data_IF_482993025310
#
_entry.id   IF_482993025310
#
_cell.length_a   1.000
_cell.length_b   1.000
_cell.length_c   1.000
_cell.angle_alpha   90.00
_cell.angle_beta   90.00
_cell.angle_gamma   90.00
#
_symmetry.space_group_name_H-M   'P 1'
#
loop_
_entity.id
_entity.type
_entity.pdbx_description
1 polymer ?
#
# COMPACT_ATOMS: atom_id res chain seq x y z
N UNK A 1 -31.57 -7.20 -19.39
CA UNK A 1 -30.74 -8.16 -18.64
C UNK A 1 -28.92 -7.50 -18.78
N UNK A 2 -28.17 -7.39 -19.46
CA UNK A 2 -27.21 -6.52 -19.05
C UNK A 2 -26.91 -5.67 -18.09
N UNK A 3 -28.05 -4.86 -17.85
CA UNK A 3 -27.95 -3.61 -16.81
C UNK A 3 -28.46 -4.37 -15.73
N UNK A 4 -29.37 -5.52 -15.28
CA UNK A 4 -29.68 -5.98 -14.09
C UNK A 4 -28.42 -6.66 -13.62
N UNK A 5 -27.67 -7.52 -14.69
CA UNK A 5 -26.55 -8.47 -14.04
C UNK A 5 -25.11 -7.45 -13.90
N UNK A 6 -25.19 -6.34 -14.17
CA UNK A 6 -23.95 -5.44 -14.10
C UNK A 6 -24.79 -4.84 -11.98
N UNK A 7 -26.20 -4.04 -12.15
CA UNK A 7 -26.10 -4.18 -10.75
C UNK A 7 -26.61 -5.05 -9.46
N UNK A 8 -26.51 -6.51 -10.15
CA UNK A 8 -25.97 -7.48 -9.26
C UNK A 8 -24.45 -7.69 -8.57
N UNK A 9 -23.68 -7.32 -9.61
CA UNK A 9 -22.41 -8.12 -9.19
C UNK A 9 -21.88 -6.72 -8.58
N UNK A 10 -22.37 -5.39 -8.93
CA UNK A 10 -21.91 -4.50 -8.45
C UNK A 10 -22.15 -4.19 -6.90
N UNK A 11 -23.61 -4.77 -6.57
CA UNK A 11 -23.97 -4.96 -5.23
C UNK A 11 -23.25 -5.75 -4.32
N UNK A 12 -22.54 -7.11 -4.90
CA UNK A 12 -21.84 -8.23 -4.46
C UNK A 12 -20.54 -7.31 -4.50
N UNK A 13 -20.24 -6.47 -5.16
CA UNK A 13 -18.28 -6.28 -4.89
C UNK A 13 -18.91 -4.80 -3.79
N UNK A 14 -19.92 -4.15 -3.94
CA UNK A 14 -20.14 -2.90 -2.91
C UNK A 14 -20.05 -3.67 -1.02
N UNK A 15 -20.90 -4.91 -1.39
CA UNK A 15 -20.96 -5.59 0.21
C UNK A 15 -19.77 -6.15 0.36
N UNK A 16 -18.63 -6.98 -0.36
CA UNK A 16 -17.57 -7.36 -0.24
C UNK A 16 -16.58 -6.29 0.32
N UNK A 17 -16.65 -4.78 -0.41
CA UNK A 17 -16.20 -3.84 -0.04
C UNK A 17 -16.74 -2.92 1.72
N UNK A 18 -17.37 -3.25 1.74
CA UNK A 18 -18.24 -2.64 2.91
C UNK A 18 -17.94 -3.89 4.06
N UNK A 19 -18.00 -4.89 3.80
CA UNK A 19 -17.17 -6.28 5.06
C UNK A 19 -16.01 -5.84 4.93
N UNK A 20 -15.12 -5.66 4.19
CA UNK A 20 -13.51 -5.38 4.80
C UNK A 20 -13.12 -4.35 5.28
N UNK A 21 -14.16 -3.23 4.27
CA UNK A 21 -14.19 -1.81 5.13
C UNK A 21 -13.91 -1.81 6.85
N UNK A 22 -14.44 -2.38 7.55
CA UNK A 22 -15.01 -2.88 8.43
C UNK A 22 -14.07 -2.94 9.39
N UNK A 23 -13.03 -3.85 8.86
CA UNK A 23 -11.43 -4.23 9.44
C UNK A 23 -10.33 -3.09 9.18
N UNK A 24 -10.39 -2.44 7.90
CA UNK A 24 -9.57 -1.23 7.97
C UNK A 24 -9.93 -0.82 8.48
N UNK A 25 -10.84 0.22 8.63
CA UNK A 25 -11.52 1.32 9.52
C UNK A 25 -11.86 1.15 10.40
N UNK A 26 -11.43 0.50 11.29
CA UNK A 26 -11.49 0.65 12.68
C UNK A 26 -11.52 1.63 13.78
N UNK A 27 -11.89 1.75 15.05
CA UNK A 27 -11.94 2.91 15.72
C UNK A 27 -10.75 3.65 15.88
N UNK A 28 -9.43 2.58 16.36
CA UNK A 28 -8.02 3.21 15.95
C UNK A 28 -7.83 3.08 15.25
N UNK A 29 -7.30 2.71 13.97
CA UNK A 29 -7.26 3.59 12.54
C UNK A 29 -7.63 4.39 12.32
N UNK A 30 -9.05 5.15 12.73
CA UNK A 30 -9.91 6.14 12.35
C UNK A 30 -9.16 7.45 13.28
N UNK A 31 -9.00 6.87 14.25
CA UNK A 31 -8.37 7.94 15.48
C UNK A 31 -6.68 8.33 14.85
N UNK A 32 -6.17 7.31 14.04
CA UNK A 32 -4.82 7.67 13.79
C UNK A 32 -4.76 8.38 12.23
N UNK A 33 -6.08 8.56 11.49
CA UNK A 33 -6.25 9.14 10.02
C UNK A 33 -6.25 10.29 10.53
N UNK A 34 -7.35 10.88 11.79
CA UNK A 34 -7.74 11.95 11.93
C UNK A 34 -6.90 13.19 12.51
N UNK A 35 -5.60 12.17 13.67
CA UNK A 35 -4.31 13.24 14.10
C UNK A 35 -3.70 13.01 12.88
N UNK A 36 -3.54 11.72 11.80
CA UNK A 36 -2.55 12.37 10.65
C UNK A 36 -3.01 13.08 9.92
N UNK A 37 -4.47 13.00 9.53
CA UNK A 37 -4.39 14.37 8.77
C UNK A 37 -4.36 15.77 9.27
N UNK A 38 -4.91 15.96 10.90
CA UNK A 38 -4.61 17.14 11.08
C UNK A 38 -3.00 17.30 11.41
N UNK A 39 -2.32 16.97 11.81
CA UNK A 39 -0.48 16.91 11.22
C UNK A 39 -0.09 17.54 10.00
N UNK A 40 -0.72 16.37 8.78
CA UNK A 40 -0.49 16.85 7.67
C UNK A 40 -1.39 18.37 6.87
N UNK A 41 -2.25 18.78 7.75
CA UNK A 41 -3.06 19.99 7.33
C UNK A 41 -2.33 21.51 8.24
N UNK A 42 -1.82 20.83 9.61
CA UNK A 42 -1.26 21.53 9.99
C UNK A 42 0.66 21.67 9.74
N UNK A 43 0.99 20.87 9.07
CA UNK A 43 2.05 20.90 7.96
C UNK A 43 2.39 21.69 7.05
N UNK A 44 1.34 21.33 6.10
CA UNK A 44 0.81 22.18 5.02
C UNK A 44 0.83 24.01 4.99
N UNK A 45 -0.05 24.26 5.72
CA UNK A 45 -0.22 25.29 6.63
C UNK A 45 1.32 26.15 6.97
N UNK A 46 2.14 25.64 8.00
CA UNK A 46 3.33 25.99 8.30
C UNK A 46 4.56 25.55 6.71
N UNK A 47 4.38 24.74 6.36
CA UNK A 47 5.17 25.12 5.22
C UNK A 47 4.67 26.50 4.17
N UNK A 48 3.53 26.56 3.99
CA UNK A 48 3.21 27.53 3.29
C UNK A 48 3.55 29.05 3.64
N UNK A 49 3.53 29.02 5.15
CA UNK A 49 4.20 30.19 5.68
C UNK A 49 5.64 30.71 5.93
N UNK A 50 6.15 29.59 5.79
CA UNK A 50 7.74 29.46 5.35
C UNK A 50 8.21 29.30 4.07
N UNK A 51 7.28 28.65 3.27
CA UNK A 51 8.16 28.82 2.01
C UNK A 51 7.99 30.03 0.67
N UNK A 52 9.42 30.10 0.19
CA UNK A 52 8.39 31.61 -0.74
C UNK A 52 8.36 30.59 -2.27
N UNK A 53 7.52 31.45 -3.26
CA UNK A 53 6.79 30.58 -4.08
C UNK A 53 8.19 30.02 -5.14
N UNK A 54 7.95 29.31 -5.78
CA UNK A 54 9.28 28.20 -6.10
C UNK A 54 8.51 27.09 -7.11
N UNK A 55 9.44 26.97 -8.71
CA UNK A 55 9.21 26.32 -9.86
C UNK A 55 9.33 24.96 -8.68
N UNK A 56 9.99 24.26 -7.60
CA UNK A 56 9.98 23.17 -7.24
C UNK A 56 8.40 22.68 -6.94
N UNK A 57 8.09 24.01 -6.20
CA UNK A 57 6.56 23.58 -5.43
C UNK A 57 5.21 23.20 -6.52
N UNK A 58 5.66 24.12 -7.93
CA UNK A 58 4.76 23.48 -9.00
C UNK A 58 5.03 22.28 -9.38
N UNK A 59 6.24 21.90 -10.14
CA UNK A 59 7.03 20.93 -10.42
C UNK A 59 6.21 19.48 -9.61
N UNK A 60 6.65 19.41 -8.27
CA UNK A 60 6.28 18.83 -7.35
C UNK A 60 4.89 18.83 -6.78
N UNK A 61 4.09 19.93 -7.48
CA UNK A 61 2.76 19.87 -7.31
C UNK A 61 2.07 18.94 -8.47
N UNK A 62 2.26 19.19 -9.66
CA UNK A 62 1.87 18.77 -10.87
C UNK A 62 2.15 16.82 -10.98
N UNK A 63 3.29 16.84 -10.47
CA UNK A 63 3.54 15.34 -10.42
C UNK A 63 2.85 14.83 -9.30
N UNK A 64 2.59 15.02 -7.70
CA UNK A 64 2.03 14.68 -7.34
C UNK A 64 0.56 14.58 -7.56
N UNK A 65 0.19 15.39 -8.68
CA UNK A 65 -1.60 15.16 -8.90
C UNK A 65 -1.80 14.17 -10.22
N UNK A 66 -0.75 14.48 -11.46
CA UNK A 66 -0.65 13.80 -12.08
C UNK A 66 -0.24 12.13 -11.77
N UNK A 67 -0.31 11.48 -10.75
CA UNK A 67 0.08 10.36 -10.20
C UNK A 67 -0.92 9.98 -9.57
N UNK A 68 -1.73 10.58 -9.15
CA UNK A 68 -2.96 10.60 -8.30
C UNK A 68 -4.25 10.46 -9.18
N UNK A 69 -4.30 11.60 -10.31
CA UNK A 69 -5.51 11.22 -11.41
C UNK A 69 -5.59 10.01 -12.23
N UNK A 70 -5.37 8.75 -11.79
CA UNK A 70 -4.98 7.84 -12.02
C UNK A 70 -6.46 6.66 -11.70
N UNK A 71 -7.52 6.56 -12.13
CA UNK A 71 -8.76 5.85 -12.01
C UNK A 71 -8.36 4.47 -12.21
N UNK A 72 -8.96 3.61 -11.84
CA UNK A 72 -8.80 2.13 -11.85
C UNK A 72 -10.04 1.76 -12.76
N UNK A 73 -10.19 1.21 -13.80
CA UNK A 73 -11.25 0.53 -14.35
C UNK A 73 -11.59 -0.75 -13.73
N UNK A 74 -13.00 -0.73 -13.49
CA UNK A 74 -13.18 -1.90 -12.58
C UNK A 74 -14.82 -2.51 -13.65
N UNK A 75 -14.11 -3.77 -14.03
CA UNK A 75 -15.23 -4.45 -15.04
C UNK A 75 -16.42 -5.18 -14.58
N UNK A 76 -15.86 -6.19 -13.19
CA UNK A 76 -16.68 -7.14 -12.58
C UNK A 76 -16.58 -8.08 -13.42
N UNK A 77 -16.36 -8.21 -14.51
CA UNK A 77 -16.03 -9.77 -15.07
C UNK A 77 -15.40 -10.87 -14.16
N UNK A 78 -16.37 -11.97 -14.59
CA UNK A 78 -15.72 -13.35 -14.07
C UNK A 78 -14.81 -14.39 -14.98
N UNK A 79 -14.00 -15.25 -14.94
CA UNK A 79 -13.61 -16.33 -15.83
C UNK A 79 -14.37 -16.84 -16.29
N UNK A 80 -15.36 -17.41 -16.04
CA UNK A 80 -16.76 -17.79 -16.74
C UNK A 80 -17.45 -16.91 -17.90
N UNK A 81 -17.52 -15.53 -17.69
CA UNK A 81 -18.05 -14.92 -18.98
C UNK A 81 -17.44 -14.99 -20.07
N UNK A 82 -15.71 -15.07 -20.21
CA UNK A 82 -14.91 -15.28 -21.47
C UNK A 82 -15.80 -16.27 -22.55
N UNK A 83 -16.80 -17.37 -21.45
CA UNK A 83 -17.85 -17.97 -22.67
C UNK A 83 -18.80 -18.32 -22.38
N UNK A 84 -19.37 -17.14 -22.29
CA UNK A 84 -20.73 -17.73 -21.60
C UNK A 84 -21.23 -15.83 -22.70
N UNK A 85 -20.91 -14.60 -21.88
CA UNK A 85 -21.22 -13.29 -22.77
C UNK A 85 -20.87 -13.61 -23.91
N UNK A 86 -19.91 -13.93 -24.74
CA UNK A 86 -19.62 -13.18 -26.56
C UNK A 86 -20.55 -13.65 -27.46
N UNK A 87 -21.73 -14.62 -27.14
CA UNK A 87 -22.73 -14.37 -27.56
C UNK A 87 -23.72 -13.27 -27.63
N UNK A 88 -23.91 -12.89 -26.30
CA UNK A 88 -24.75 -10.94 -26.47
C UNK A 88 -23.97 -9.56 -25.98
N UNK A 89 -22.57 -9.98 -26.88
CA UNK A 89 -21.80 -8.88 -26.91
C UNK A 89 -22.66 -7.24 -27.64
N UNK A 90 -23.04 -7.57 -28.64
CA UNK A 90 -23.72 -6.45 -29.04
C UNK A 90 -25.01 -5.54 -27.76
N UNK A 91 -25.85 -6.21 -26.96
CA UNK A 91 -26.22 -6.33 -25.96
C UNK A 91 -25.78 -5.82 -24.30
N UNK A 92 -24.60 -5.46 -24.60
CA UNK A 92 -22.93 -5.29 -23.53
C UNK A 92 -22.93 -3.52 -23.24
N UNK A 93 -23.39 -2.77 -23.57
CA UNK A 93 -23.22 -1.04 -23.83
C UNK A 93 -24.03 -1.10 -22.51
N UNK A 94 -24.76 -1.02 -22.20
CA UNK A 94 -25.15 -1.12 -20.76
C UNK A 94 -24.51 -1.45 -19.30
N UNK A 95 -23.99 -2.66 -19.84
CA UNK A 95 -23.03 -3.06 -18.53
C UNK A 95 -21.56 -1.97 -18.70
N UNK A 96 -20.87 -2.13 -19.56
CA UNK A 96 -19.92 -1.45 -19.86
C UNK A 96 -20.32 0.16 -19.52
N UNK A 97 -21.24 0.78 -19.80
CA UNK A 97 -21.68 1.95 -19.04
C UNK A 97 -21.48 2.42 -17.71
N UNK A 98 -22.33 1.09 -17.08
CA UNK A 98 -22.43 1.14 -15.59
C UNK A 98 -21.04 1.04 -15.00
N UNK A 99 -19.87 -0.13 -15.43
CA UNK A 99 -18.69 0.01 -15.08
C UNK A 99 -18.01 0.76 -15.20
N UNK A 100 -17.87 1.49 -16.32
CA UNK A 100 -17.24 3.11 -16.38
C UNK A 100 -17.98 4.07 -15.21
N UNK A 101 -19.41 4.15 -14.94
CA UNK A 101 -19.73 5.61 -14.08
C UNK A 101 -18.96 4.86 -12.22
N UNK A 102 -19.31 3.24 -12.21
CA UNK A 102 -18.96 2.90 -10.94
C UNK A 102 -17.28 2.73 -10.84
N UNK A 103 -16.42 2.65 -11.86
CA UNK A 103 -14.99 3.12 -11.77
C UNK A 103 -14.52 4.31 -11.24
N UNK A 104 -14.94 5.15 -11.59
CA UNK A 104 -14.84 6.40 -11.96
C UNK A 104 -15.62 7.05 -10.39
N UNK A 105 -16.25 6.80 -10.16
CA UNK A 105 -17.13 7.37 -8.69
C UNK A 105 -16.50 6.55 -7.70
N UNK A 106 -15.77 5.29 -7.69
CA UNK A 106 -14.51 4.46 -6.63
C UNK A 106 -13.29 5.70 -6.92
N UNK A 107 -12.71 5.63 -7.67
CA UNK A 107 -11.44 6.12 -8.37
C UNK A 107 -11.74 7.69 -7.59
N UNK A 108 -12.77 8.42 -7.31
CA UNK A 108 -12.51 10.32 -7.36
C UNK A 108 -11.99 10.89 -6.39
N UNK A 109 -12.18 9.69 -4.87
CA UNK A 109 -11.95 9.93 -3.49
C UNK A 109 -10.49 10.75 -3.47
N UNK A 110 -9.72 9.98 -3.65
CA UNK A 110 -7.72 10.38 -3.57
C UNK A 110 -7.78 11.40 -4.39
N UNK A 111 -8.17 11.46 -5.76
CA UNK A 111 -7.77 13.09 -6.28
C UNK A 111 -8.07 14.26 -5.57
N UNK A 112 -9.54 13.93 -4.87
CA UNK A 112 -10.27 14.72 -4.58
C UNK A 112 -9.62 15.30 -2.62
N UNK A 113 -8.75 14.51 -2.30
CA UNK A 113 -8.08 14.81 -0.94
C UNK A 113 -6.65 15.53 -1.56
N UNK A 114 -6.11 14.64 -2.52
CA UNK A 114 -4.64 15.31 -2.57
C UNK A 114 -4.97 16.69 -3.49
N UNK A 115 -6.15 16.94 -4.14
CA UNK A 115 -6.06 18.41 -5.03
C UNK A 115 -6.31 19.43 -3.84
N UNK A 116 -7.29 19.12 -2.82
CA UNK A 116 -7.02 19.98 -1.81
C UNK A 116 -5.20 20.41 -1.04
N UNK A 117 -4.54 19.24 -0.53
CA UNK A 117 -3.76 19.35 -0.01
C UNK A 117 -2.49 20.32 -1.09
N UNK A 118 -2.63 19.91 -2.40
CA UNK A 118 -1.98 20.51 -3.80
C UNK A 118 -2.54 22.21 -3.60
N UNK A 119 -4.05 22.48 -3.68
CA UNK A 119 -4.66 23.69 -3.26
C UNK A 119 -3.42 24.37 -2.43
N UNK A 120 -3.22 24.02 -1.21
CA UNK A 120 -3.33 25.00 -0.36
C UNK A 120 -1.17 25.42 -0.71
N UNK A 121 -0.76 24.22 -1.50
CA UNK A 121 0.28 24.74 -1.59
C UNK A 121 0.84 25.42 -2.73
N UNK A 122 -0.35 25.77 -3.75
CA UNK A 122 -0.09 26.39 -5.22
C UNK A 122 -0.64 27.77 -4.48
N UNK A 123 -1.10 28.26 -3.33
CA UNK A 123 -2.05 29.69 -3.34
C UNK A 123 -0.49 30.50 -2.76
N UNK A 124 0.14 30.08 -2.03
CA UNK A 124 1.73 30.77 -2.00
C UNK A 124 2.42 31.81 -3.41
N UNK A 125 2.09 30.64 -4.76
CA UNK A 125 2.64 31.93 -5.74
C UNK A 125 1.45 32.30 -7.04
N UNK A 126 0.66 31.52 -6.77
CA UNK A 126 -0.17 31.40 -8.10
C UNK A 126 -1.94 32.25 -7.81
N UNK A 127 -2.22 33.25 -9.01
CA UNK A 127 -3.74 33.76 -8.64
C UNK A 127 -4.74 32.84 -8.66
N UNK A 128 -5.60 33.08 -8.76
CA UNK A 128 -7.47 32.34 -8.16
C UNK A 128 -7.73 31.91 -9.87
N UNK A 129 -7.46 32.72 -10.56
CA UNK A 129 -7.51 32.44 -12.31
C UNK A 129 -6.79 31.11 -12.37
N UNK A 130 -5.36 30.91 -12.57
CA UNK A 130 -4.56 30.26 -12.73
C UNK A 130 -4.96 28.71 -11.80
N UNK A 131 -5.14 29.18 -10.53
CA UNK A 131 -5.73 28.06 -9.75
C UNK A 131 -6.92 27.46 -10.48
N UNK A 132 -8.08 27.91 -10.64
CA UNK A 132 -9.05 27.61 -11.10
C UNK A 132 -8.95 26.74 -12.61
N UNK A 133 -8.45 27.30 -13.27
CA UNK A 133 -7.76 26.50 -14.70
C UNK A 133 -7.21 25.50 -14.64
N UNK A 134 -6.32 25.10 -13.23
CA UNK A 134 -5.45 23.92 -13.21
C UNK A 134 -6.63 23.13 -12.38
N UNK A 135 -7.39 23.38 -11.52
CA UNK A 135 -8.23 22.13 -11.47
C UNK A 135 -9.27 21.93 -12.21
N UNK A 136 -9.96 22.88 -13.02
CA UNK A 136 -10.78 22.00 -14.17
C UNK A 136 -9.85 21.35 -15.23
N UNK A 137 -8.62 21.70 -15.41
CA UNK A 137 -7.78 20.70 -15.86
C UNK A 137 -7.54 19.62 -15.36
N UNK A 138 -7.09 19.73 -14.40
CA UNK A 138 -7.43 17.86 -13.50
C UNK A 138 -8.31 17.24 -13.36
N UNK A 139 -9.55 18.12 -13.52
CA UNK A 139 -11.26 17.18 -13.77
C UNK A 139 -11.17 16.84 -15.43
N UNK A 140 -10.93 17.32 -16.72
CA UNK A 140 -10.62 16.99 -18.01
C UNK A 140 -9.55 15.96 -17.71
N UNK A 141 -8.21 16.19 -17.33
CA UNK A 141 -7.30 15.00 -17.10
C UNK A 141 -7.75 13.48 -16.72
N UNK A 142 -8.42 13.39 -15.40
CA UNK A 142 -9.02 12.42 -15.05
C UNK A 142 -9.74 11.61 -15.76
N UNK A 143 -10.67 12.42 -16.28
CA UNK A 143 -11.57 11.58 -17.75
C UNK A 143 -10.76 11.29 -19.17
N UNK A 144 -9.82 12.49 -18.94
CA UNK A 144 -8.92 11.46 -20.56
C UNK A 144 -8.13 10.27 -20.35
N UNK A 145 -7.48 10.02 -18.84
CA UNK A 145 -7.01 9.15 -17.90
C UNK A 145 -7.55 7.75 -18.56
N UNK A 146 -8.79 8.37 -17.81
CA UNK A 146 -9.67 6.77 -17.83
C UNK A 146 -9.94 6.47 -19.04
N UNK A 147 -10.36 7.06 -20.41
CA UNK A 147 -10.37 6.89 -21.42
C UNK A 147 -9.34 6.10 -22.25
N UNK A 148 -8.17 7.01 -21.82
CA UNK A 148 -6.84 5.92 -22.67
C UNK A 148 -6.43 4.13 -21.69
N UNK A 149 -7.06 4.45 -20.34
CA UNK A 149 -7.08 2.81 -19.89
C UNK A 149 -7.97 2.21 -20.05
N UNK A 150 -9.00 2.62 -20.40
CA UNK A 150 -9.99 1.68 -20.93
C UNK A 150 -9.63 0.98 -22.06
N UNK A 151 -9.18 1.78 -23.40
CA UNK A 151 -8.72 1.49 -24.56
C UNK A 151 -7.47 0.56 -24.05
N UNK A 152 -6.22 0.64 -23.24
CA UNK A 152 -5.50 -0.49 -23.42
C UNK A 152 -5.87 -1.49 -22.62
N UNK A 153 -6.88 -1.89 -21.98
CA UNK A 153 -7.66 -3.27 -21.58
C UNK A 153 -8.04 -3.56 -22.62
N UNK A 154 -8.48 -3.39 -23.88
CA UNK A 154 -9.02 -3.87 -24.87
C UNK A 154 -7.60 -4.23 -26.20
N UNK A 155 -6.50 -3.58 -25.83
CA UNK A 155 -5.55 -3.68 -26.76
C UNK A 155 -4.11 -4.55 -26.02
N UNK A 156 -3.03 -4.94 -26.67
CA UNK A 156 -2.68 -5.79 -26.14
C UNK A 156 -1.15 -4.83 -25.96
N UNK A 157 -1.74 -3.35 -26.17
CA UNK A 157 -0.35 -2.56 -25.80
C UNK A 157 -0.03 -2.73 -24.32
N UNK A 158 1.37 -2.35 -24.28
CA UNK A 158 2.57 -2.63 -23.62
C UNK A 158 2.00 -1.60 -22.24
N UNK A 159 1.62 -2.44 -21.35
CA UNK A 159 0.73 -1.15 -19.78
C UNK A 159 1.88 -0.37 -19.28
N UNK A 160 3.50 -0.15 -19.16
CA UNK A 160 4.38 0.40 -18.88
C UNK A 160 4.04 1.64 -19.57
N UNK A 161 3.86 1.14 -21.11
CA UNK A 161 4.04 2.35 -22.19
C UNK A 161 3.05 3.53 -22.14
N UNK A 162 1.74 2.56 -21.88
CA UNK A 162 0.61 3.06 -21.40
C UNK A 162 0.79 4.18 -20.29
N UNK A 163 0.87 3.61 -19.61
CA UNK A 163 1.12 4.31 -17.86
C UNK A 163 1.96 5.48 -18.11
N UNK A 164 3.24 5.70 -18.85
CA UNK A 164 4.04 6.62 -19.11
C UNK A 164 3.68 7.52 -19.73
N UNK A 165 2.73 6.95 -20.79
CA UNK A 165 2.02 7.95 -22.04
C UNK A 165 1.35 9.34 -20.93
N UNK A 166 0.24 8.83 -20.22
CA UNK A 166 -0.80 9.59 -19.39
C UNK A 166 0.00 10.34 -19.00
N UNK A 167 0.61 9.63 -17.69
CA UNK A 167 1.59 10.50 -16.91
C UNK A 167 2.30 11.70 -17.25
N UNK A 168 2.84 11.43 -18.47
CA UNK A 168 3.60 12.46 -19.20
C UNK A 168 2.52 13.61 -19.70
N UNK A 169 1.18 13.33 -20.00
CA UNK A 169 0.09 13.99 -20.72
C UNK A 169 0.07 14.85 -19.44
N UNK A 170 -0.39 14.36 -18.53
CA UNK A 170 -1.17 14.87 -17.56
C UNK A 170 -0.34 16.03 -16.49
N UNK A 171 1.07 15.34 -16.25
CA UNK A 171 2.08 16.23 -15.65
C UNK A 171 2.77 16.97 -16.67
N UNK A 172 2.49 17.65 -18.17
CA UNK A 172 3.14 18.13 -19.14
C UNK A 172 1.82 19.66 -18.68
N UNK A 173 0.75 18.68 -18.94
CA UNK A 173 -0.61 19.27 -19.27
C UNK A 173 -0.95 20.43 -18.24
N UNK A 174 -0.63 19.78 -17.06
CA UNK A 174 -0.67 20.31 -15.18
C UNK A 174 0.58 21.87 -15.09
N UNK A 175 1.49 21.13 -15.68
CA UNK A 175 2.78 22.57 -15.29
C UNK A 175 3.20 23.49 -16.17
N UNK A 176 2.35 23.34 -17.48
CA UNK A 176 2.00 24.04 -18.46
C UNK A 176 1.12 25.51 -17.95
N UNK A 177 0.28 25.05 -17.16
CA UNK A 177 -1.27 26.14 -16.78
C UNK A 177 -0.33 26.58 -15.46
N UNK A 178 0.85 26.01 -14.66
CA UNK A 178 1.14 26.93 -13.81
C UNK A 178 2.54 27.76 -13.97
N UNK A 179 2.86 27.44 -15.03
CA UNK A 179 4.28 28.43 -16.16
C UNK A 179 3.08 30.34 -16.73
N UNK A 180 2.03 29.72 -16.93
CA UNK A 180 1.52 30.98 -17.52
C UNK A 180 -0.37 29.96 -17.88
N UNK A 181 -0.94 30.62 -17.38
CA UNK A 181 -2.85 30.61 -17.38
C UNK A 181 -2.95 30.45 -18.93
N UNK A 182 -2.49 31.27 -19.95
CA UNK A 182 -2.80 30.69 -21.37
C UNK A 182 -2.60 29.75 -22.05
N UNK A 183 -1.22 29.01 -21.56
CA UNK A 183 -1.15 27.52 -21.85
C UNK A 183 -1.92 26.60 -21.63
N UNK A 184 -3.46 26.83 -21.02
CA UNK A 184 -4.04 25.90 -20.65
C UNK A 184 -5.18 25.82 -22.18
N UNK A 185 -5.12 26.74 -23.02
CA UNK A 185 -5.49 25.96 -25.13
C UNK A 185 -4.14 25.11 -25.03
N UNK A 186 -3.41 25.29 -24.94
CA UNK A 186 -1.92 24.12 -25.17
C UNK A 186 -2.69 23.13 -24.38
N UNK A 187 -2.80 23.10 -23.19
CA UNK A 187 -2.88 21.72 -22.58
C UNK A 187 -4.49 20.84 -23.04
N UNK A 188 -5.25 21.93 -23.64
CA UNK A 188 -6.71 21.45 -23.90
C UNK A 188 -6.32 20.43 -24.90
N UNK A 189 -4.98 21.33 -26.03
CA UNK A 189 -4.63 20.66 -27.93
C UNK A 189 -4.35 19.38 -27.29
N UNK A 190 -3.68 19.19 -26.03
CA UNK A 190 -2.89 18.03 -25.87
C UNK A 190 -3.76 17.07 -25.55
N UNK A 191 -4.57 17.20 -24.88
CA UNK A 191 -5.63 16.27 -23.99
C UNK A 191 -7.08 16.13 -25.34
N UNK A 192 -6.97 16.46 -26.41
CA UNK A 192 -7.84 16.50 -27.77
C UNK A 192 -6.95 15.57 -28.93
N UNK A 193 -5.82 15.82 -29.01
CA UNK A 193 -5.00 14.70 -30.01
C UNK A 193 -4.73 13.57 -28.76
N UNK A 194 -4.27 13.82 -27.54
CA UNK A 194 -4.75 12.26 -26.96
C UNK A 194 -6.04 11.49 -27.56
N UNK A 195 -7.37 12.42 -26.92
CA UNK A 195 -8.50 11.52 -27.38
C UNK A 195 -8.67 11.04 -28.83
N UNK A 196 -8.24 11.50 -29.72
CA UNK A 196 -8.43 11.55 -31.27
C UNK A 196 -7.47 9.92 -31.81
N UNK A 197 -6.47 9.97 -30.72
CA UNK A 197 -5.23 8.45 -30.86
C UNK A 197 -5.78 7.49 -30.34
N UNK A 198 -6.48 7.86 -28.85
CA UNK A 198 -7.52 6.85 -28.20
C UNK A 198 -8.45 6.20 -29.19
N UNK A 199 -9.53 7.17 -30.11
CA UNK A 199 -10.64 7.23 -30.69
C UNK A 199 -10.10 6.28 -32.01
N UNK A 200 -9.39 6.44 -32.60
CA UNK A 200 -8.63 6.18 -33.71
C UNK A 200 -8.30 4.09 -33.39
N UNK A 201 -8.04 3.89 -32.33
CA UNK A 201 -7.54 2.21 -31.63
C UNK A 201 -8.43 2.08 -30.97
N UNK A 202 -9.76 2.23 -30.68
CA UNK A 202 -10.88 1.79 -30.46
C UNK A 202 -11.38 0.59 -31.63
N UNK A 203 -11.51 -0.96 -31.09
CA UNK A 203 -11.14 -2.07 -32.18
C UNK A 203 -12.99 -2.30 -31.58
N UNK A 204 -13.88 -2.45 -32.69
CA UNK A 204 -14.97 -2.71 -32.67
C UNK A 204 -15.32 -4.22 -31.65
N UNK A 205 -14.64 -5.14 -31.72
CA UNK A 205 -14.60 -6.51 -30.90
C UNK A 205 -13.94 -6.40 -29.76
N UNK A 206 -14.84 -6.67 -28.54
CA UNK A 206 -14.12 -6.59 -26.89
C UNK A 206 -13.58 -8.04 -26.97
N UNK A 207 -11.95 -8.03 -26.61
CA UNK A 207 -11.06 -8.61 -26.00
C UNK A 207 -11.58 -9.34 -24.73
N UNK A 208 -12.40 -10.04 -24.61
CA UNK A 208 -12.74 -11.16 -23.38
C UNK A 208 -11.71 -11.57 -22.42
N UNK A 209 -10.69 -11.87 -22.84
CA UNK A 209 -9.59 -12.41 -22.51
C UNK A 209 -8.85 -11.22 -21.85
N UNK A 210 -8.96 -10.21 -22.61
CA UNK A 210 -8.02 -9.29 -21.64
C UNK A 210 -8.93 -8.52 -20.69
N UNK A 211 -10.06 -8.14 -21.02
CA UNK A 211 -10.95 -7.42 -19.90
C UNK A 211 -11.04 -8.68 -18.53
N UNK A 212 -10.81 -9.93 -18.89
CA UNK A 212 -11.24 -10.79 -17.42
C UNK A 212 -9.85 -11.11 -16.94
N UNK A 213 -8.76 -11.32 -17.56
CA UNK A 213 -7.80 -11.10 -17.35
C UNK A 213 -7.28 -10.29 -15.97
N UNK A 214 -7.42 -8.82 -16.82
CA UNK A 214 -7.49 -7.75 -16.04
C UNK A 214 -8.45 -7.13 -15.05
N UNK A 215 -9.40 -7.57 -14.80
CA UNK A 215 -10.45 -7.72 -13.54
C UNK A 215 -9.85 -8.77 -12.84
N UNK A 216 -9.26 -10.09 -12.91
CA UNK A 216 -8.56 -11.00 -11.89
C UNK A 216 -7.63 -10.11 -11.20
N UNK A 217 -6.51 -9.47 -11.89
CA UNK A 217 -5.32 -8.76 -11.60
C UNK A 217 -5.74 -7.69 -10.44
N UNK A 218 -7.10 -6.63 -11.07
CA UNK A 218 -7.35 -5.98 -10.11
C UNK A 218 -8.12 -6.05 -8.69
N UNK A 219 -8.47 -7.33 -8.93
CA UNK A 219 -9.52 -8.19 -7.88
C UNK A 219 -8.43 -8.59 -6.79
N UNK A 220 -7.27 -9.49 -7.53
CA UNK A 220 -5.90 -9.90 -6.17
C UNK A 220 -5.51 -8.55 -5.71
N UNK A 221 -5.22 -7.44 -6.85
CA UNK A 221 -4.01 -6.19 -6.39
C UNK A 221 -5.31 -5.66 -4.55
N UNK A 222 -6.75 -5.47 -4.83
CA UNK A 222 -7.85 -5.24 -4.06
C UNK A 222 -7.49 -6.18 -2.83
N UNK A 223 -7.54 -7.40 -2.80
CA UNK A 223 -7.30 -8.52 -1.46
C UNK A 223 -5.90 -8.46 -1.34
N UNK A 224 -4.55 -8.29 -2.09
CA UNK A 224 -3.51 -7.91 -1.58
C UNK A 224 -3.24 -6.79 -0.75
N UNK A 225 -3.94 -5.56 -0.46
CA UNK A 225 -4.27 -4.61 0.06
C UNK A 225 -5.03 -5.49 1.35
N UNK A 226 -5.99 -5.62 1.56
CA UNK A 226 -7.28 -5.68 2.55
C UNK A 226 -6.36 -6.72 3.15
N UNK A 227 -5.32 -7.88 2.61
CA UNK A 227 -4.86 -8.52 3.62
C UNK A 227 -3.51 -8.04 4.49
N UNK A 228 -3.35 -6.76 4.28
CA UNK A 228 -2.30 -6.07 5.21
C UNK A 228 -3.10 -5.71 6.53
N UNK A 229 -4.40 -6.06 6.35
CA UNK A 229 -5.32 -5.03 7.80
C UNK A 229 -5.68 -6.45 7.89
N UNK A 230 -6.18 -7.22 7.74
CA UNK A 230 -7.15 -8.81 7.81
C UNK A 230 -6.76 -9.77 7.02
N UNK A 231 -7.56 -11.08 7.74
CA UNK A 231 -7.32 -12.43 7.11
C UNK A 231 -8.36 -12.66 5.75
N UNK A 232 -7.81 -12.59 5.11
CA UNK A 232 -8.90 -12.95 3.88
C UNK A 232 -8.36 -14.38 3.39
N UNK A 233 -9.74 -15.04 2.96
CA UNK A 233 -10.08 -16.23 2.80
C UNK A 233 -9.46 -17.16 1.39
N UNK A 234 -9.79 -15.79 0.64
CA UNK A 234 -9.44 -16.10 -1.24
C UNK A 234 -8.46 -16.09 -1.79
N UNK A 235 -7.26 -15.34 -0.68
CA UNK A 235 -5.89 -15.11 -1.04
C UNK A 235 -5.14 -16.87 -0.76
N UNK A 236 -4.93 -17.67 -1.78
CA UNK A 236 -3.67 -18.64 -1.38
C UNK A 236 -2.27 -18.15 -1.48
N UNK A 237 -2.26 -18.44 0.07
CA UNK A 237 -1.10 -17.53 0.79
C UNK A 237 -0.27 -18.61 0.14
N UNK A 238 0.35 -18.40 -1.44
CA UNK A 238 1.72 -18.70 -1.87
C UNK A 238 3.15 -18.44 -1.29
N UNK A 239 3.28 -19.49 -0.56
CA UNK A 239 4.43 -19.14 -0.15
C UNK A 239 5.95 -18.94 -1.10
N UNK A 240 5.61 -17.98 -2.06
CA UNK A 240 7.06 -17.17 -2.88
C UNK A 240 8.30 -17.22 -2.40
N UNK A 241 9.52 -18.11 -2.93
CA UNK A 241 10.53 -18.28 -2.40
C UNK A 241 11.13 -16.91 -3.03
N UNK A 242 11.53 -15.91 -2.07
CA UNK A 242 12.03 -14.76 -2.15
C UNK A 242 14.24 -15.01 -2.24
N UNK A 243 14.61 -15.28 -3.46
CA UNK A 243 15.85 -15.73 -3.93
C UNK A 243 17.22 -15.16 -2.88
N UNK A 244 16.50 -13.85 -3.25
CA UNK A 244 17.79 -12.43 -2.90
C UNK A 244 17.71 -12.06 -0.87
N UNK A 245 16.59 -12.86 -0.55
CA UNK A 245 16.46 -13.12 1.32
C UNK A 245 17.46 -14.54 1.45
N UNK A 246 17.33 -15.07 0.57
CA UNK A 246 18.15 -16.37 0.92
C UNK A 246 19.49 -16.40 2.06
N UNK A 247 19.79 -15.31 1.68
CA UNK A 247 21.38 -15.27 2.25
C UNK A 247 21.34 -14.63 3.76
N UNK A 248 20.01 -14.15 4.08
CA UNK A 248 19.82 -13.70 5.41
C UNK A 248 19.23 -15.61 6.90
N UNK A 249 19.18 -16.33 5.63
CA UNK A 249 18.99 -17.53 6.14
C UNK A 249 20.04 -18.31 6.84
N UNK A 250 20.30 -18.90 7.80
CA UNK A 250 20.86 -18.92 9.10
C UNK A 250 21.31 -20.52 7.94
N UNK A 251 22.71 -21.10 7.72
CA UNK A 251 23.00 -22.25 7.23
C UNK A 251 23.55 -23.12 8.43
N UNK A 252 22.66 -24.19 8.51
CA UNK A 252 23.31 -25.33 9.18
C UNK A 252 23.92 -26.08 8.79
N UNK A 253 25.15 -26.97 8.62
CA UNK A 253 25.52 -27.89 8.09
C UNK A 253 25.26 -28.80 9.02
N UNK A 254 25.96 -30.19 8.70
CA UNK A 254 26.44 -31.17 9.25
C UNK A 254 25.79 -31.30 10.85
N UNK A 255 27.22 -31.61 11.78
CA UNK A 255 26.69 -31.18 13.58
C UNK A 255 26.16 -30.50 14.17
N UNK A 256 25.89 -28.99 13.34
CA UNK A 256 25.06 -28.37 14.04
C UNK A 256 23.97 -28.30 13.53
N UNK A 257 23.29 -29.20 13.44
CA UNK A 257 21.87 -29.47 12.40
C UNK A 257 21.20 -30.35 14.06
N UNK A 258 21.08 -29.98 14.93
CA UNK A 258 21.00 -30.55 16.05
C UNK A 258 19.24 -30.32 16.69
N UNK A 259 18.35 -31.41 17.11
CA UNK A 259 16.96 -31.45 17.34
C UNK A 259 16.73 -29.86 18.14
N UNK A 260 17.71 -29.25 19.09
CA UNK A 260 17.58 -27.88 19.62
C UNK A 260 17.58 -26.88 18.44
N UNK A 261 18.11 -27.19 17.37
CA UNK A 261 18.55 -25.69 16.41
C UNK A 261 17.08 -26.00 15.40
N UNK A 262 16.08 -26.94 15.40
CA UNK A 262 15.37 -27.37 13.94
C UNK A 262 14.29 -26.36 14.05
N UNK A 263 13.50 -25.89 15.52
CA UNK A 263 12.71 -24.70 15.30
C UNK A 263 13.40 -23.45 14.99
N UNK A 264 14.70 -23.18 15.83
CA UNK A 264 15.32 -21.92 15.32
C UNK A 264 15.16 -21.69 14.09
N UNK A 265 15.70 -22.51 13.42
CA UNK A 265 15.95 -22.63 11.79
C UNK A 265 14.40 -22.23 11.06
N UNK A 266 13.69 -23.05 11.59
CA UNK A 266 11.81 -22.95 11.23
C UNK A 266 11.42 -21.71 11.36
N UNK A 267 11.83 -20.85 12.14
CA UNK A 267 10.92 -19.44 12.78
C UNK A 267 11.94 -18.49 11.64
N UNK A 268 13.19 -18.64 11.86
CA UNK A 268 13.96 -17.72 10.48
C UNK A 268 13.63 -17.99 8.93
N UNK A 269 13.59 -19.47 8.59
CA UNK A 269 12.63 -19.64 7.73
C UNK A 269 11.23 -18.94 6.96
N UNK A 270 10.39 -19.14 8.42
CA UNK A 270 8.81 -18.89 7.91
C UNK A 270 8.96 -17.38 7.76
N UNK A 271 9.72 -16.48 9.05
CA UNK A 271 10.01 -15.12 8.92
C UNK A 271 10.52 -13.95 7.65
N UNK A 272 11.26 -15.19 7.00
CA UNK A 272 12.13 -14.86 5.32
C UNK A 272 11.42 -15.30 4.62
N UNK A 273 10.35 -16.34 4.56
CA UNK A 273 9.22 -16.85 3.40
C UNK A 273 7.70 -16.10 3.62
N UNK A 274 7.86 -16.01 5.02
CA UNK A 274 6.12 -15.12 4.88
C UNK A 274 5.96 -14.15 3.85
N UNK A 275 4.65 -14.01 3.57
CA UNK A 275 4.56 -12.90 2.51
C UNK A 275 3.82 -11.68 3.51
N UNK A 276 3.68 -11.81 4.20
CA UNK A 276 3.24 -10.28 4.77
C UNK A 276 3.96 -9.83 6.22
N UNK A 277 4.64 -10.93 7.01
CA UNK A 277 5.13 -10.29 8.08
C UNK A 277 6.50 -9.62 8.10
N UNK A 278 7.45 -10.18 7.48
CA UNK A 278 8.43 -8.97 7.06
C UNK A 278 8.65 -7.29 6.25
N UNK A 279 7.32 -7.28 5.55
CA UNK A 279 6.86 -6.49 4.86
C UNK A 279 5.99 -5.62 5.67
N UNK A 280 5.02 -6.04 6.92
CA UNK A 280 4.73 -5.28 7.95
C UNK A 280 5.28 -4.60 8.73
N UNK A 281 6.71 -5.69 9.30
CA UNK A 281 7.96 -5.03 9.73
C UNK A 281 8.02 -4.14 9.30
N UNK A 282 8.55 -4.18 7.92
CA UNK A 282 9.40 -2.96 7.39
C UNK A 282 8.93 -1.66 7.04
N UNK A 283 7.23 -1.62 7.12
CA UNK A 283 6.58 -0.62 6.79
C UNK A 283 6.47 0.33 7.98
N UNK A 284 6.07 -0.40 9.02
CA UNK A 284 6.48 -0.11 10.85
C UNK A 284 7.40 0.66 10.61
N UNK A 285 8.41 0.04 10.47
CA UNK A 285 10.24 1.02 10.49
C UNK A 285 10.31 1.85 9.53
N UNK A 286 9.60 1.80 8.30
CA UNK A 286 10.09 2.95 7.49
C UNK A 286 9.25 4.18 8.00
N UNK A 287 7.34 3.66 8.47
CA UNK A 287 6.88 4.81 9.43
C UNK A 287 7.13 5.63 10.24
N UNK A 288 7.71 4.78 11.33
CA UNK A 288 8.49 5.69 12.36
C UNK A 288 9.80 6.18 12.07
N UNK A 289 10.83 5.72 10.82
CA UNK A 289 11.63 6.85 10.46
C UNK A 289 11.11 7.51 10.07
N UNK A 290 10.35 7.94 8.92
CA UNK A 290 9.56 9.24 8.43
C UNK A 290 9.14 10.46 9.73
N UNK A 291 8.47 9.52 10.61
CA UNK A 291 8.21 10.36 11.65
C UNK A 291 9.09 11.01 13.02
N UNK A 292 10.15 10.09 13.01
CA UNK A 292 11.12 10.58 13.27
C UNK A 292 12.49 11.80 12.70
N UNK A 293 11.94 11.45 11.45
CA UNK A 293 12.45 12.92 10.44
C UNK A 293 12.02 14.08 10.55
N UNK A 294 10.61 13.90 10.60
CA UNK A 294 9.75 14.73 10.80
C UNK A 294 9.17 15.57 12.23
N UNK A 295 9.78 15.08 12.71
CA UNK A 295 9.81 15.37 14.42
C UNK A 295 11.14 15.96 15.04
N UNK A 296 11.43 17.24 15.31
CA UNK A 296 12.57 17.94 15.20
C UNK A 296 12.77 18.29 16.95
N UNK A 297 11.93 17.22 17.55
CA UNK A 297 11.53 17.74 19.27
C UNK A 297 12.00 16.46 19.63
N UNK A 298 13.33 16.08 19.89
CA UNK A 298 13.99 15.30 20.76
C UNK A 298 13.54 13.81 21.03
N UNK A 299 12.67 14.00 22.13
CA UNK A 299 11.54 13.69 23.64
C UNK A 299 10.60 12.39 22.44
N UNK A 300 10.07 13.25 21.78
CA UNK A 300 9.03 13.22 21.25
C UNK A 300 9.15 11.98 20.10
N UNK A 301 10.68 12.63 19.24
CA UNK A 301 11.24 11.02 18.64
C UNK A 301 11.66 10.03 19.37
N UNK A 302 12.00 9.97 20.18
CA UNK A 302 12.54 8.89 20.93
C UNK A 302 11.27 8.23 21.63
N UNK A 303 10.35 8.89 22.23
CA UNK A 303 8.86 8.31 22.51
C UNK A 303 8.54 7.65 21.48
N UNK A 304 8.27 8.36 19.90
CA UNK A 304 7.45 6.92 19.00
C UNK A 304 8.72 6.18 18.66
N UNK A 305 10.10 6.35 18.63
CA UNK A 305 10.92 4.98 18.32
C UNK A 305 10.45 3.72 19.16
N UNK A 306 10.23 3.90 20.36
CA UNK A 306 9.89 3.77 21.41
C UNK A 306 9.17 2.38 21.46
N UNK A 307 7.66 3.07 21.01
CA UNK A 307 6.41 2.92 20.39
C UNK A 307 6.44 1.72 19.29
N UNK A 308 7.60 2.19 18.49
CA UNK A 308 7.73 1.59 16.64
C UNK A 308 8.33 -0.06 17.24
N UNK A 309 8.94 0.14 18.13
CA UNK A 309 9.97 -1.26 18.64
C UNK A 309 8.95 -2.13 19.32
N UNK A 310 7.95 -1.45 19.92
CA UNK A 310 7.07 -1.89 20.79
C UNK A 310 5.85 -2.52 19.81
N UNK A 311 5.49 -2.29 19.17
CA UNK A 311 4.72 -2.69 17.78
C UNK A 311 5.28 -3.89 17.39
N UNK A 312 6.74 -3.77 16.53
CA UNK A 312 7.63 -4.45 15.89
C UNK A 312 7.39 -6.08 16.95
N UNK A 313 7.64 -5.89 18.37
CA UNK A 313 7.72 -6.97 19.00
C UNK A 313 6.16 -7.88 18.79
N UNK A 314 5.36 -6.49 19.04
CA UNK A 314 4.17 -7.46 18.97
C UNK A 314 3.54 -7.95 17.85
N UNK A 315 3.89 -7.53 16.47
CA UNK A 315 3.58 -8.36 15.32
C UNK A 315 4.51 -9.96 15.01
N UNK A 316 5.72 -9.52 15.82
CA UNK A 316 6.83 -10.92 15.86
C UNK A 316 6.39 -11.85 16.85
N UNK A 317 5.37 -11.50 17.37
CA UNK A 317 4.51 -12.93 18.64
C UNK A 317 3.68 -13.63 17.90
N UNK A 318 3.21 -12.83 16.68
CA UNK A 318 2.70 -13.78 15.66
C UNK A 318 2.85 -14.98 15.23
N UNK A 319 4.23 -15.13 14.67
CA UNK A 319 5.16 -16.42 14.31
C UNK A 319 4.66 -17.51 15.25
N UNK A 320 5.11 -17.35 16.69
CA UNK A 320 4.93 -18.36 17.52
C UNK A 320 3.70 -18.86 17.32
N UNK A 321 2.47 -18.27 17.29
CA UNK A 321 0.96 -18.66 17.18
C UNK A 321 0.99 -19.07 16.10
N UNK A 322 1.62 -18.92 14.89
CA UNK A 322 1.24 -19.70 13.32
C UNK A 322 2.01 -21.16 13.56
N UNK A 323 3.43 -20.81 14.00
CA UNK A 323 4.03 -22.53 14.20
C UNK A 323 4.11 -23.22 15.30
N UNK A 324 3.09 -22.74 16.16
CA UNK A 324 3.51 -23.46 17.93
C UNK A 324 1.71 -24.44 17.38
N UNK A 325 1.03 -23.91 17.11
CA UNK A 325 -0.15 -24.80 16.65
C UNK A 325 -0.63 -25.05 15.49
N UNK A 326 0.77 -25.68 14.69
CA UNK A 326 0.43 -26.57 13.27
C UNK A 326 0.58 -28.15 14.19
N UNK A 327 -0.50 -28.94 12.95
CA UNK A 327 -0.12 -30.39 13.52
C UNK A 327 1.24 -30.76 13.50
N UNK A 328 2.28 -30.54 13.02
CA UNK A 328 3.75 -31.04 13.26
C UNK A 328 4.44 -31.09 13.85
N UNK A 329 4.79 -30.12 14.79
CA UNK A 329 4.89 -29.87 16.20
C UNK A 329 4.24 -30.95 16.70
N UNK A 330 3.15 -31.38 17.26
CA UNK A 330 2.35 -31.76 18.02
C UNK A 330 2.55 -33.28 17.42
N UNK A 331 3.08 -33.77 16.55
CA UNK A 331 3.47 -35.19 16.02
C UNK A 331 4.94 -35.52 16.51
N UNK A 332 5.87 -34.28 16.47
CA UNK A 332 7.07 -34.79 16.07
C UNK A 332 7.80 -34.97 17.33
N UNK A 333 8.62 -35.92 17.90
CA UNK A 333 9.11 -36.33 19.23
C UNK A 333 9.47 -35.75 19.73
N UNK A 334 10.02 -33.82 20.08
CA UNK A 334 10.45 -33.45 20.33
C UNK A 334 9.96 -32.18 21.84
N UNK A 335 10.23 -31.97 22.91
CA UNK A 335 9.93 -31.87 24.12
C UNK A 335 9.36 -30.07 23.38
N UNK A 336 8.19 -29.49 24.14
CA UNK A 336 7.58 -28.71 23.61
C UNK A 336 8.62 -27.20 24.16
N UNK A 337 9.08 -27.43 25.17
CA UNK A 337 10.55 -26.65 25.40
C UNK A 337 11.58 -25.98 24.75
N UNK A 338 11.93 -26.55 23.94
CA UNK A 338 12.06 -26.72 22.77
C UNK A 338 12.14 -25.80 21.72
N UNK A 339 10.22 -25.84 21.28
CA UNK A 339 10.15 -24.64 20.52
C UNK A 339 9.72 -23.47 21.15
N UNK A 340 9.89 -23.18 22.80
CA UNK A 340 9.57 -21.98 23.55
C UNK A 340 11.22 -21.47 23.51
N UNK A 341 12.51 -22.30 23.26
CA UNK A 341 13.86 -21.55 23.98
C UNK A 341 13.77 -21.30 22.42
N UNK A 342 13.69 -22.13 21.38
CA UNK A 342 14.14 -21.45 20.22
C UNK A 342 13.45 -20.31 19.60
N UNK A 343 12.17 -20.13 19.84
CA UNK A 343 11.27 -18.85 19.58
C UNK A 343 12.32 -17.65 20.24
N UNK A 344 12.56 -17.83 21.88
CA UNK A 344 13.11 -16.66 22.40
C UNK A 344 14.56 -16.14 21.64
N UNK A 345 15.97 -17.22 21.17
CA UNK A 345 16.77 -17.59 20.65
C UNK A 345 16.66 -16.78 19.13
N UNK A 346 15.65 -16.80 18.39
CA UNK A 346 15.14 -16.25 17.44
C UNK A 346 14.67 -14.85 17.57
N UNK A 347 14.05 -14.35 18.39
CA UNK A 347 13.69 -13.21 18.50
C UNK A 347 14.12 -12.26 18.81
N UNK A 348 15.18 -12.76 19.67
CA UNK A 348 15.99 -11.98 20.28
C UNK A 348 17.12 -11.33 19.57
N UNK A 349 17.59 -12.59 18.59
CA UNK A 349 18.10 -11.92 17.48
C UNK A 349 17.69 -10.99 16.54
N UNK A 350 16.50 -10.92 15.97
CA UNK A 350 15.57 -10.34 15.24
C UNK A 350 15.76 -9.08 15.83
N UNK A 351 14.79 -9.09 16.67
CA UNK A 351 14.61 -8.03 17.51
C UNK A 351 15.76 -7.15 18.09
N UNK A 352 16.93 -7.47 18.59
CA UNK A 352 18.22 -6.76 18.16
C UNK A 352 18.60 -6.00 17.24
N UNK A 353 18.68 -6.86 15.90
CA UNK A 353 19.02 -6.42 14.72
C UNK A 353 18.02 -4.87 14.66
N UNK A 354 16.88 -5.25 14.52
CA UNK A 354 16.13 -4.41 14.60
C UNK A 354 16.08 -2.87 14.77
N UNK A 355 16.60 -3.24 16.20
CA UNK A 355 16.66 -2.30 17.45
C UNK A 355 18.32 -1.60 17.10
N UNK A 356 18.90 -1.97 16.74
CA UNK A 356 20.09 -1.55 15.97
C UNK A 356 19.93 -0.41 14.83
N UNK A 357 19.21 -0.95 13.87
CA UNK A 357 18.66 -0.43 12.76
C UNK A 357 18.09 1.10 13.23
N UNK A 358 17.18 1.28 14.23
CA UNK A 358 16.76 2.26 15.06
C UNK A 358 17.73 3.08 15.79
N UNK A 359 18.72 2.48 16.44
CA UNK A 359 19.62 3.27 17.10
C UNK A 359 20.62 4.11 15.77
N UNK A 360 20.96 3.15 14.72
CA UNK A 360 21.94 4.47 13.63
C UNK A 360 21.15 4.92 13.28
N UNK A 361 19.81 4.84 12.87
CA UNK A 361 18.80 6.11 12.24
C UNK A 361 18.25 7.29 13.40
N UNK A 362 18.92 7.05 14.21
CA UNK A 362 18.25 8.20 15.56
C UNK A 362 19.55 8.81 15.49
N UNK A 363 20.63 8.50 15.50
CA UNK A 363 22.40 8.73 15.53
C UNK A 363 22.36 9.64 14.19
N UNK A 364 22.23 9.28 12.98
CA UNK A 364 21.53 10.25 11.57
C UNK A 364 20.97 11.20 12.39
N UNK A 365 19.97 11.19 12.71
CA UNK A 365 18.97 12.25 12.73
C UNK A 365 19.66 13.32 14.30
N UNK A 366 19.95 12.80 15.13
CA UNK A 366 20.34 13.32 16.54
C UNK A 366 21.48 13.33 16.86
N UNK A 367 22.64 13.80 15.92
CA UNK A 367 23.70 13.04 16.39
C UNK A 367 24.85 13.89 17.55
N UNK A 368 23.85 14.89 18.12
CA UNK A 368 24.38 15.51 19.26
C UNK A 368 24.22 14.92 20.66
N UNK A 369 23.36 14.01 20.69
CA UNK A 369 22.59 13.13 22.04
C UNK A 369 22.36 11.89 21.50
N UNK A 370 23.70 10.99 20.77
CA UNK A 370 23.39 9.62 20.44
C UNK A 370 23.18 8.71 21.82
N UNK A 371 23.81 9.15 22.97
CA UNK A 371 23.51 8.39 23.88
C UNK A 371 22.76 8.22 24.35
N UNK A 372 21.17 8.74 24.30
CA UNK A 372 19.70 8.26 24.00
C UNK A 372 19.73 7.07 23.33
N UNK A 373 20.09 6.94 22.01
CA UNK A 373 19.78 5.65 21.34
C UNK A 373 20.00 4.25 21.82
N UNK A 374 20.80 4.52 22.90
CA UNK A 374 21.55 3.32 23.37
C UNK A 374 20.28 2.58 24.67
N UNK A 375 19.37 3.14 24.72
CA UNK A 375 17.68 2.71 25.02
C UNK A 375 16.99 1.64 24.21
N UNK A 376 17.12 1.82 23.26
CA UNK A 376 16.80 0.88 21.90
C UNK A 376 16.85 -0.20 22.45
N UNK A 377 18.31 -1.15 22.26
CA UNK A 377 18.19 -2.30 22.54
C UNK A 377 17.93 -3.14 23.90
N UNK A 378 17.97 -1.87 24.88
CA UNK A 378 17.57 -2.09 25.97
C UNK A 378 15.95 -2.53 26.27
N UNK A 379 15.50 -1.32 25.94
CA UNK A 379 13.69 -1.25 25.39
C UNK A 379 13.62 -2.79 24.69
N UNK A 380 14.21 -3.04 23.81
CA UNK A 380 13.59 -4.31 22.77
C UNK A 380 13.85 -5.60 23.48
N UNK A 381 14.68 -5.85 24.40
CA UNK A 381 14.96 -6.67 24.73
C UNK A 381 14.18 -7.23 25.75
N UNK A 382 13.61 -6.37 27.09
CA UNK A 382 13.08 -5.83 28.07
C UNK A 382 11.37 -6.47 27.28
N UNK A 383 11.20 -5.64 25.96
CA UNK A 383 9.87 -5.94 25.70
C UNK A 383 9.48 -7.55 24.84
N UNK A 384 10.68 -7.93 24.27
CA UNK A 384 10.80 -9.30 23.90
C UNK A 384 10.31 -10.65 25.02
N UNK A 385 10.95 -10.32 26.27
CA UNK A 385 11.50 -10.87 27.42
C UNK A 385 9.95 -11.35 28.09
N UNK A 386 9.30 -10.11 28.02
CA UNK A 386 8.09 -9.68 28.77
C UNK A 386 7.14 -10.28 27.72
N UNK A 387 7.29 -10.76 26.63
CA UNK A 387 6.22 -10.94 25.78
C UNK A 387 6.00 -11.97 25.35
N UNK A 388 7.43 -13.04 25.52
CA UNK A 388 7.87 -13.98 25.15
C UNK A 388 6.85 -15.06 26.80
N UNK A 389 7.13 -14.68 27.50
CA UNK A 389 6.73 -15.37 28.87
C UNK A 389 5.00 -14.68 28.82
N UNK A 390 4.54 -13.76 28.31
CA UNK A 390 3.24 -13.78 28.30
C UNK A 390 2.63 -14.42 27.32
N UNK A 391 2.83 -14.71 26.18
CA UNK A 391 2.84 -15.99 25.25
C UNK A 391 2.84 -17.46 25.95
N UNK A 392 3.95 -17.65 26.31
CA UNK A 392 4.00 -19.09 27.63
C UNK A 392 2.68 -19.15 28.54
N UNK A 393 2.65 -18.39 29.18
CA UNK A 393 1.85 -18.03 30.19
C UNK A 393 0.05 -18.76 29.54
N UNK A 394 -0.48 -17.76 28.26
CA UNK A 394 -1.34 -18.19 27.68
C UNK A 394 -1.41 -19.70 27.29
N UNK A 395 -0.06 -20.19 26.95
CA UNK A 395 -0.45 -21.37 25.95
C UNK A 395 -0.71 -22.37 27.84
N UNK A 396 -0.56 -22.49 28.33
CA UNK A 396 -0.30 -22.99 29.63
C UNK A 396 -1.81 -23.19 30.02
N UNK A 397 -2.55 -22.03 30.08
CA UNK A 397 -3.75 -21.75 30.20
C UNK A 397 -5.05 -22.65 29.96
N UNK A 398 -4.61 -22.73 28.30
CA UNK A 398 -4.94 -23.44 27.47
C UNK A 398 -5.17 -24.94 26.73
N UNK A 399 -4.15 -25.53 27.68
CA UNK A 399 -3.47 -26.69 27.70
C UNK A 399 -3.97 -27.45 29.22
N UNK A 400 -4.52 -26.92 30.01
CA UNK A 400 -5.30 -27.32 31.06
C UNK A 400 -6.51 -27.06 30.76
#
# INVERSE_FOLDING_TARGET
MSKSLFESRMTEDVKIRSYYGKFIFNSHFLVFLMIAAGVLLYTLLSLRESLNPSIYIDVLSAIILAVVLNPKYRTLLKEADMLFLPPYEKHMDNYFKGAKIYSLSLGITLPVVTSLAVLIMLTIGHDVLTLSLFFIMAIILYFNTFSIKTLAVNTDLNRLAVTLSYLFIDFTSLFLILIHPAFFILAVILVILSQIFVRRHVFENISWMNYTSYEKDQQQSYYQTVSMFTNVKSIDKSFKRRRVLDFLLPVYKGEKFDKKHMYEYLFYRSFIRDHDLPMIVLRIMVLFFIIMFWISNIYVSLIFSLFGIYIIVLQMSQIYTAQAYLLWPKVWPVKRSYIQDSYIRYSHKVVFIITLIFLFIFIIIHPAQFYLSLIFPIWGYLLNRVYSKSIYKKEEELSD
#
